data_IF_037553843778
#
_entry.id   IF_037553843778
#
_cell.length_a   1.000
_cell.length_b   1.000
_cell.length_c   1.000
_cell.angle_alpha   90.00
_cell.angle_beta   90.00
_cell.angle_gamma   90.00
#
_symmetry.space_group_name_H-M   'P 1'
#
loop_
_entity.id
_entity.type
_entity.pdbx_description
1 polymer ?
#
# COMPACT_ATOMS: atom_id res chain seq x y z
N UNK A 1 19.30 1.03 -10.87
CA UNK A 1 20.86 0.82 -11.63
C UNK A 1 21.09 1.54 -13.16
N UNK A 2 19.38 0.87 -14.06
CA UNK A 2 18.98 1.96 -15.21
C UNK A 2 18.86 3.43 -15.33
N UNK A 3 18.25 3.97 -13.60
CA UNK A 3 18.45 5.23 -13.76
C UNK A 3 19.89 6.08 -13.89
N UNK A 4 20.73 5.55 -13.49
CA UNK A 4 22.55 5.98 -12.98
C UNK A 4 22.94 6.33 -14.45
N UNK A 5 21.89 5.58 -15.82
CA UNK A 5 23.27 4.98 -17.26
C UNK A 5 21.67 5.79 -17.97
N UNK A 6 20.56 6.50 -17.58
CA UNK A 6 19.66 6.75 -18.55
C UNK A 6 20.13 8.04 -18.80
N UNK A 7 19.89 9.07 -19.65
CA UNK A 7 20.28 10.21 -20.43
C UNK A 7 18.35 11.22 -20.83
N UNK A 8 18.05 10.04 -21.47
CA UNK A 8 16.52 10.57 -21.92
C UNK A 8 15.06 10.29 -20.96
N UNK A 9 14.03 10.93 -21.32
CA UNK A 9 12.77 10.53 -20.51
C UNK A 9 12.14 9.08 -20.81
N UNK A 10 12.13 9.12 -21.82
CA UNK A 10 11.71 7.72 -22.46
C UNK A 10 12.16 6.66 -21.43
N UNK A 11 13.76 6.28 -20.96
CA UNK A 11 14.21 5.61 -20.42
C UNK A 11 14.39 5.24 -19.24
N UNK A 12 14.01 6.48 -18.87
CA UNK A 12 13.27 6.43 -16.94
C UNK A 12 12.06 6.36 -17.31
N UNK A 13 10.77 6.56 -17.81
CA UNK A 13 9.44 5.46 -18.05
C UNK A 13 10.09 4.36 -17.63
N UNK A 14 10.38 4.11 -18.90
CA UNK A 14 10.35 2.20 -19.36
C UNK A 14 10.99 1.57 -18.00
N UNK A 15 12.33 2.41 -17.75
CA UNK A 15 12.94 1.74 -16.31
C UNK A 15 11.83 1.75 -15.09
N UNK A 16 11.77 2.86 -14.62
CA UNK A 16 10.79 2.94 -13.52
C UNK A 16 9.40 2.37 -13.16
N UNK A 17 8.49 2.96 -14.61
CA UNK A 17 7.58 2.01 -14.68
C UNK A 17 6.62 1.06 -15.06
N UNK A 18 7.76 0.65 -16.20
CA UNK A 18 7.22 -0.78 -16.61
C UNK A 18 8.31 -1.87 -15.81
N UNK A 19 9.68 -1.74 -15.91
CA UNK A 19 10.56 -2.90 -15.42
C UNK A 19 10.38 -2.60 -13.66
N UNK A 20 11.08 -1.94 -13.21
CA UNK A 20 10.53 -1.65 -11.75
C UNK A 20 8.99 -2.20 -11.28
N UNK A 21 8.11 -2.09 -11.77
CA UNK A 21 6.73 -2.59 -11.41
C UNK A 21 6.61 -3.74 -12.05
N UNK A 22 6.79 -4.23 -12.84
CA UNK A 22 7.31 -5.65 -13.11
C UNK A 22 7.64 -6.63 -12.09
N UNK A 23 8.96 -5.99 -12.02
CA UNK A 23 10.09 -7.03 -11.27
C UNK A 23 9.61 -6.76 -9.53
N UNK A 24 9.32 -5.57 -9.19
CA UNK A 24 8.56 -5.12 -8.05
C UNK A 24 7.19 -6.57 -7.51
N UNK A 25 6.23 -6.76 -8.50
CA UNK A 25 4.98 -7.34 -8.50
C UNK A 25 5.47 -8.63 -8.81
N UNK A 26 6.48 -9.27 -8.93
CA UNK A 26 6.51 -10.85 -9.18
C UNK A 26 7.74 -11.07 -7.93
N UNK A 27 8.34 -10.34 -7.33
CA UNK A 27 9.31 -10.54 -5.98
C UNK A 27 8.14 -10.08 -4.67
N UNK A 28 7.18 -9.33 -5.18
CA UNK A 28 6.40 -8.75 -4.19
C UNK A 28 5.03 -10.16 -3.75
N UNK A 29 4.37 -10.77 -4.68
CA UNK A 29 3.62 -11.39 -4.83
C UNK A 29 3.85 -13.01 -3.80
N UNK A 30 4.51 -13.59 -4.21
CA UNK A 30 5.22 -15.08 -3.81
C UNK A 30 5.72 -14.34 -2.55
N UNK A 31 6.34 -13.74 -1.99
CA UNK A 31 7.02 -13.36 -0.82
C UNK A 31 5.60 -13.30 0.08
N UNK A 32 4.86 -12.12 -0.05
CA UNK A 32 3.37 -11.81 0.49
C UNK A 32 2.81 -13.68 0.40
N UNK A 33 2.60 -14.37 -0.18
CA UNK A 33 1.99 -15.76 -0.34
C UNK A 33 2.58 -16.74 0.38
N UNK A 34 3.67 -16.64 0.48
CA UNK A 34 4.72 -17.07 1.29
C UNK A 34 4.79 -17.15 2.83
N UNK A 35 4.22 -15.91 3.14
CA UNK A 35 3.80 -15.52 4.57
C UNK A 35 2.14 -15.87 5.74
N UNK A 36 1.62 -15.78 4.70
CA UNK A 36 0.48 -16.88 4.57
C UNK A 36 0.14 -18.36 4.99
N UNK A 37 1.08 -18.92 4.24
CA UNK A 37 1.45 -20.79 4.66
C UNK A 37 1.49 -20.97 5.68
N UNK A 38 2.85 -20.01 5.85
CA UNK A 38 3.07 -20.59 7.56
C UNK A 38 2.67 -19.96 8.71
N UNK A 39 1.87 -18.47 8.24
CA UNK A 39 1.37 -18.62 9.77
C UNK A 39 -0.55 -18.73 9.69
N UNK A 40 -1.28 -19.20 9.91
CA UNK A 40 -2.46 -19.29 9.91
C UNK A 40 -3.49 -18.51 11.37
N UNK A 41 -2.64 -18.54 12.62
CA UNK A 41 -3.41 -17.95 13.73
C UNK A 41 -2.82 -16.71 14.11
N UNK A 42 -1.98 -16.29 13.22
CA UNK A 42 -1.55 -15.09 13.58
C UNK A 42 -1.13 -14.66 12.09
N UNK A 43 -1.41 -15.00 11.17
CA UNK A 43 -1.37 -14.39 9.42
C UNK A 43 -1.53 -12.74 9.21
N UNK A 44 -2.43 -12.12 10.08
CA UNK A 44 -2.61 -10.77 9.92
C UNK A 44 -1.68 -9.79 10.57
N UNK A 45 -0.94 -10.32 11.56
CA UNK A 45 0.19 -9.64 12.20
C UNK A 45 1.41 -10.35 11.65
N UNK A 46 1.71 -11.39 11.08
CA UNK A 46 3.16 -11.61 10.21
C UNK A 46 2.77 -10.95 9.18
N UNK A 47 2.00 -10.66 8.32
CA UNK A 47 2.01 -9.92 7.21
C UNK A 47 2.08 -8.27 7.35
N UNK A 48 1.36 -8.13 8.48
CA UNK A 48 2.17 -6.85 9.45
C UNK A 48 2.90 -6.18 9.01
N UNK A 49 4.03 -7.17 10.17
CA UNK A 49 5.24 -7.06 10.07
C UNK A 49 6.67 -7.01 9.14
N UNK A 50 5.94 -7.73 8.07
CA UNK A 50 6.33 -7.88 6.87
C UNK A 50 6.34 -6.79 5.80
N UNK A 51 4.86 -5.97 5.87
CA UNK A 51 4.47 -4.58 5.23
C UNK A 51 5.40 -3.51 5.83
N UNK A 52 5.93 -3.55 6.86
CA UNK A 52 5.79 -2.60 7.33
C UNK A 52 7.52 -2.03 6.66
N UNK A 53 8.18 -3.41 6.01
CA UNK A 53 9.42 -2.52 5.36
C UNK A 53 9.28 -1.94 4.09
N UNK A 54 7.99 -1.92 4.12
CA UNK A 54 7.83 -0.70 2.63
C UNK A 54 7.49 1.24 3.14
N UNK A 55 7.14 1.09 4.60
CA UNK A 55 7.19 2.65 4.99
C UNK A 55 8.96 2.47 5.25
N UNK A 56 10.19 1.55 5.69
CA UNK A 56 10.88 1.55 6.30
C UNK A 56 11.56 2.13 4.88
N UNK A 57 11.49 1.52 4.01
CA UNK A 57 12.00 1.96 2.59
C UNK A 57 11.79 3.52 2.03
N UNK A 58 10.43 3.81 2.40
CA UNK A 58 10.25 5.41 2.16
C UNK A 58 10.86 6.38 2.98
N UNK A 59 11.59 5.78 4.55
CA UNK A 59 12.47 6.80 4.87
C UNK A 59 14.27 6.45 4.44
N UNK A 60 14.46 5.14 3.96
CA UNK A 60 15.80 5.27 3.80
C UNK A 60 16.33 5.70 2.39
N UNK A 61 15.51 5.82 1.84
CA UNK A 61 15.63 5.89 0.21
C UNK A 61 15.39 7.35 -0.29
N UNK A 62 15.64 8.66 0.47
CA UNK A 62 15.30 9.68 -0.45
C UNK A 62 16.68 10.65 -0.54
N UNK A 63 17.66 10.19 -1.46
CA UNK A 63 18.40 10.27 -1.65
C UNK A 63 18.80 10.51 -3.40
N UNK A 64 18.79 11.65 -3.80
CA UNK A 64 18.96 12.33 -5.47
C UNK A 64 20.03 12.09 -5.79
N UNK A 65 21.57 11.66 -5.51
CA UNK A 65 22.89 11.35 -5.90
C UNK A 65 22.79 10.46 -6.86
N UNK A 66 23.50 10.56 -7.84
CA UNK A 66 23.62 9.37 -8.98
C UNK A 66 24.49 8.54 -8.37
N UNK A 67 25.51 8.57 -7.21
CA UNK A 67 26.30 7.45 -6.52
C UNK A 67 25.27 6.38 -5.81
N UNK A 68 24.37 7.09 -4.97
CA UNK A 68 23.30 6.54 -3.58
C UNK A 68 22.60 5.99 -4.36
N UNK A 69 22.16 6.42 -5.63
CA UNK A 69 21.29 5.16 -6.93
C UNK A 69 22.09 3.94 -6.91
N UNK A 70 23.16 4.04 -7.51
CA UNK A 70 24.00 2.66 -7.28
C UNK A 70 23.81 1.93 -5.79
N UNK A 71 24.12 2.31 -4.97
CA UNK A 71 24.72 1.74 -4.02
C UNK A 71 23.35 0.93 -3.22
N UNK A 72 22.52 1.97 -3.43
CA UNK A 72 21.29 1.26 -3.49
C UNK A 72 20.34 -0.07 -3.83
N UNK A 73 20.86 0.29 -5.70
CA UNK A 73 20.72 -1.17 -6.35
C UNK A 73 21.41 -1.87 -6.21
N UNK A 74 22.73 -2.10 -5.08
CA UNK A 74 23.37 -2.74 -4.64
C UNK A 74 22.68 -3.60 -3.78
N UNK A 75 22.37 -2.81 -2.43
CA UNK A 75 21.50 -3.28 -1.44
C UNK A 75 20.36 -4.17 -1.88
N UNK A 76 19.73 -3.52 -3.08
CA UNK A 76 18.70 -4.42 -3.41
C UNK A 76 18.58 -5.20 -3.92
N UNK A 77 19.20 -5.81 -5.05
CA UNK A 77 20.21 -6.81 -5.08
C UNK A 77 20.82 -7.95 -3.99
N UNK A 78 21.22 -7.60 -3.17
CA UNK A 78 21.38 -8.29 -1.80
C UNK A 78 20.41 -8.66 -1.46
N UNK A 79 19.26 -7.86 -1.01
CA UNK A 79 17.91 -8.86 -0.85
C UNK A 79 17.47 -9.17 -1.12
N UNK A 80 17.20 -9.31 -2.69
CA UNK A 80 16.66 -9.97 -3.50
C UNK A 80 17.15 -11.62 -3.52
N UNK A 81 19.03 -11.38 -3.68
CA UNK A 81 19.53 -13.02 -3.50
C UNK A 81 18.75 -13.32 -2.12
N UNK A 82 19.21 -12.47 -0.92
CA UNK A 82 18.83 -13.28 0.06
C UNK A 82 17.37 -13.87 0.31
N UNK A 83 16.14 -13.27 -0.50
CA UNK A 83 15.18 -13.33 -0.97
C UNK A 83 14.64 -15.01 -1.45
N UNK A 84 15.71 -15.30 -2.34
CA UNK A 84 15.33 -16.52 -3.28
C UNK A 84 16.30 -17.40 -2.35
N UNK A 85 16.87 -16.89 -1.45
CA UNK A 85 17.76 -18.31 -0.97
C UNK A 85 16.90 -18.63 0.09
N UNK A 86 16.03 -17.90 0.74
CA UNK A 86 15.67 -18.27 2.39
C UNK A 86 13.77 -18.16 1.77
N UNK A 87 13.49 -18.48 1.10
CA UNK A 87 11.96 -18.08 0.69
C UNK A 87 11.81 -19.65 0.53
N UNK A 88 10.77 -19.96 1.24
CA UNK A 88 10.36 -21.67 1.34
C UNK A 88 9.30 -21.81 1.62
N UNK A 89 8.89 -22.65 0.38
CA UNK A 89 7.39 -23.36 0.39
C UNK A 89 6.67 -23.64 0.86
N UNK A 90 6.34 -23.88 2.27
CA UNK A 90 5.53 -25.35 3.40
C UNK A 90 4.87 -25.98 2.03
N UNK A 91 3.90 -25.88 1.63
CA UNK A 91 2.54 -26.63 1.32
C UNK A 91 3.20 -27.46 0.15
N UNK A 92 3.26 -28.59 -0.10
CA UNK A 92 3.30 -29.56 -1.49
C UNK A 92 2.56 -28.79 -2.40
N UNK A 93 3.24 -28.89 -3.53
CA UNK A 93 3.10 -28.67 -5.01
C UNK A 93 2.20 -29.29 -5.15
N UNK A 94 0.69 -28.61 -5.54
CA UNK A 94 -0.49 -29.42 -5.97
C UNK A 94 0.15 -29.24 -7.65
N UNK A 95 -0.01 -30.59 -7.96
CA UNK A 95 0.83 -31.17 -9.43
C UNK A 95 -0.43 -30.65 -10.70
N UNK A 96 -1.73 -30.44 -9.59
CA UNK A 96 -3.27 -30.44 -10.44
C UNK A 96 -3.30 -28.80 -11.16
N UNK A 97 -2.66 -27.85 -10.53
CA UNK A 97 -3.08 -26.58 -10.48
C UNK A 97 -1.43 -25.86 -11.47
N UNK A 98 -1.26 -26.11 -12.48
CA UNK A 98 -0.50 -25.55 -13.49
C UNK A 98 -1.44 -23.63 -13.16
N UNK A 99 -0.20 -22.73 -13.15
CA UNK A 99 -0.40 -21.44 -13.02
C UNK A 99 -0.68 -20.52 -14.13
N UNK A 100 -2.34 -21.16 -14.21
CA UNK A 100 -3.23 -20.39 -15.01
C UNK A 100 -3.74 -19.54 -14.01
N UNK A 101 -3.59 -18.03 -14.63
CA UNK A 101 -4.71 -16.89 -13.93
C UNK A 101 -5.73 -17.22 -14.05
N UNK A 102 -6.22 -17.74 -12.89
CA UNK A 102 -7.81 -17.99 -12.82
C UNK A 102 -9.03 -17.00 -12.98
N UNK A 103 -9.26 -16.34 -14.08
CA UNK A 103 -9.98 -15.16 -14.13
C UNK A 103 -11.05 -15.49 -14.04
N UNK A 104 -11.60 -16.67 -13.57
CA UNK A 104 -13.39 -17.10 -13.14
C UNK A 104 -13.07 -16.65 -11.75
N UNK A 105 -12.24 -16.46 -11.33
CA UNK A 105 -12.49 -16.13 -9.26
C UNK A 105 -13.16 -14.71 -9.42
N UNK A 106 -12.88 -13.83 -10.81
CA UNK A 106 -13.60 -12.66 -11.11
C UNK A 106 -15.50 -12.46 -11.09
N UNK A 107 -15.39 -13.36 -11.29
CA UNK A 107 -16.63 -14.20 -11.66
C UNK A 107 -17.63 -14.06 -10.28
N UNK A 108 -17.15 -14.41 -8.83
CA UNK A 108 -17.42 -14.46 -7.96
C UNK A 108 -17.56 -13.34 -6.78
N UNK A 109 -19.15 -12.75 -7.15
CA UNK A 109 -19.37 -11.41 -6.98
C UNK A 109 -18.66 -10.92 -5.46
N UNK A 110 -18.69 -11.80 -4.53
CA UNK A 110 -17.55 -11.41 -3.01
C UNK A 110 -16.37 -11.04 -3.24
N UNK A 111 -15.68 -11.73 -4.54
CA UNK A 111 -13.96 -11.51 -4.63
C UNK A 111 -14.24 -10.24 -5.34
N UNK A 112 -14.47 -9.74 -6.43
CA UNK A 112 -14.89 -9.16 -7.32
C UNK A 112 -14.85 -7.97 -6.47
N UNK A 113 -16.26 -7.66 -5.79
CA UNK A 113 -16.52 -6.34 -4.63
C UNK A 113 -15.31 -5.85 -3.98
N UNK A 114 -14.53 -6.87 -3.37
CA UNK A 114 -13.35 -6.96 -2.27
C UNK A 114 -12.64 -6.23 -3.12
N UNK A 115 -11.99 -6.41 -4.61
CA UNK A 115 -11.29 -6.30 -5.03
C UNK A 115 -11.26 -5.05 -5.84
N UNK A 116 -12.49 -4.66 -6.35
CA UNK A 116 -12.74 -2.88 -6.48
C UNK A 116 -12.50 -2.20 -5.07
N UNK A 117 -13.23 -2.54 -4.25
CA UNK A 117 -12.78 -1.80 -2.84
C UNK A 117 -11.12 -1.66 -2.79
N UNK A 118 -10.19 -2.52 -2.87
CA UNK A 118 -8.97 -2.54 -2.52
C UNK A 118 -8.05 -1.49 -3.43
N UNK A 119 -8.88 -1.87 -4.73
CA UNK A 119 -7.98 -0.93 -5.94
C UNK A 119 -8.68 0.61 -6.27
N UNK A 120 -9.97 1.20 -5.87
CA UNK A 120 -10.06 2.16 -4.93
C UNK A 120 -9.70 3.20 -3.90
N UNK A 121 -9.44 2.04 -2.37
CA UNK A 121 -8.72 2.58 -1.26
C UNK A 121 -7.04 2.42 -1.96
N UNK A 122 -6.31 2.01 -2.93
CA UNK A 122 -5.41 2.07 -3.17
C UNK A 122 -5.07 3.26 -4.16
N UNK A 123 -5.74 3.21 -5.19
CA UNK A 123 -6.12 4.75 -5.94
C UNK A 123 -6.27 6.17 -4.75
N UNK A 124 -7.20 6.10 -3.51
CA UNK A 124 -7.17 7.15 -3.00
C UNK A 124 -6.17 7.71 -2.22
N UNK A 125 -5.59 6.17 -1.60
CA UNK A 125 -4.31 6.28 -0.72
C UNK A 125 -2.95 7.21 -1.77
N UNK A 126 -3.20 6.86 -2.90
CA UNK A 126 -1.48 7.18 -3.58
C UNK A 126 -1.51 8.45 -3.77
N UNK A 127 -2.57 9.47 -3.67
CA UNK A 127 -2.89 11.22 -3.95
C UNK A 127 -2.15 11.97 -2.64
N UNK A 128 -2.56 11.66 -1.69
CA UNK A 128 -2.32 12.41 -0.82
C UNK A 128 -0.38 11.74 -0.42
N UNK A 129 -0.34 10.55 -0.66
CA UNK A 129 1.39 10.38 -0.46
C UNK A 129 2.03 11.01 -1.19
N UNK A 130 1.73 11.60 -2.58
CA UNK A 130 2.02 11.91 -3.73
C UNK A 130 2.31 13.32 -3.67
N UNK A 131 1.29 14.20 -2.99
CA UNK A 131 1.00 15.33 -3.53
C UNK A 131 1.69 16.29 -1.98
N UNK A 132 1.10 15.46 -0.82
CA UNK A 132 1.88 16.32 0.41
C UNK A 132 2.65 17.04 0.27
N UNK A 133 3.64 16.63 -0.02
CA UNK A 133 5.14 17.32 -0.33
C UNK A 133 5.22 19.17 -0.62
N UNK A 134 4.17 18.69 -2.11
CA UNK A 134 4.44 19.77 -2.89
C UNK A 134 2.75 21.22 -2.58
N UNK A 135 1.99 20.18 -1.50
CA UNK A 135 0.91 21.10 -1.01
C UNK A 135 2.03 21.69 0.29
N UNK A 136 2.59 20.94 0.80
CA UNK A 136 3.46 21.45 1.92
C UNK A 136 4.25 23.11 1.65
N UNK A 137 4.81 22.73 0.25
CA UNK A 137 5.66 23.45 -0.81
C UNK A 137 4.73 24.74 -0.96
N UNK A 138 3.64 24.93 -1.48
CA UNK A 138 2.85 25.89 -1.92
C UNK A 138 2.40 26.49 -0.75
N UNK A 139 2.25 26.42 0.65
CA UNK A 139 1.97 27.11 2.09
C UNK A 139 3.20 27.78 2.54
N UNK A 140 4.22 27.86 1.86
CA UNK A 140 5.51 28.13 2.42
C UNK A 140 6.49 27.63 3.38
N UNK A 141 5.58 26.20 3.76
CA UNK A 141 7.08 25.47 4.27
C UNK A 141 8.31 25.28 3.61
N UNK A 142 9.19 25.62 4.71
CA UNK A 142 10.56 25.46 3.61
C UNK A 142 11.26 23.62 3.44
N UNK A 143 11.70 23.61 2.22
CA UNK A 143 12.09 22.45 1.49
C UNK A 143 12.46 21.46 2.42
N UNK A 144 13.23 21.52 3.48
CA UNK A 144 13.32 20.75 4.72
C UNK A 144 12.60 20.23 5.36
N UNK A 145 11.38 20.58 5.49
CA UNK A 145 10.52 20.68 6.53
C UNK A 145 9.50 19.68 5.10
N UNK A 146 8.81 20.13 4.22
CA UNK A 146 8.10 19.52 3.65
C UNK A 146 8.86 17.60 2.73
N UNK A 147 9.71 17.63 3.06
CA UNK A 147 10.39 16.56 2.76
C UNK A 147 10.17 16.14 4.27
N UNK A 148 10.68 16.37 5.24
CA UNK A 148 10.37 15.56 6.09
C UNK A 148 9.55 15.01 6.52
N UNK A 149 7.94 15.76 6.16
CA UNK A 149 6.42 15.04 6.21
C UNK A 149 6.70 13.86 5.59
N UNK A 150 7.05 13.85 4.50
CA UNK A 150 6.71 12.56 3.49
C UNK A 150 7.72 11.02 4.60
N UNK A 151 8.93 11.38 5.39
CA UNK A 151 9.49 10.69 6.66
C UNK A 151 8.56 10.21 7.45
N UNK A 152 8.27 11.46 7.91
CA UNK A 152 7.22 10.98 9.35
C UNK A 152 5.63 10.30 8.85
N UNK A 153 5.32 10.95 7.65
CA UNK A 153 4.01 10.04 7.50
C UNK A 153 4.46 8.51 6.99
N UNK A 154 5.39 8.20 6.00
CA UNK A 154 6.15 6.83 6.33
C UNK A 154 6.21 6.36 7.82
N UNK A 155 6.64 6.82 8.48
CA UNK A 155 6.72 6.20 10.30
C UNK A 155 5.64 6.18 10.54
N UNK A 156 4.49 6.55 10.34
CA UNK A 156 2.93 6.45 10.74
C UNK A 156 2.25 5.59 10.58
N UNK A 157 2.86 5.31 9.23
CA UNK A 157 2.52 4.44 8.23
C UNK A 157 2.95 2.68 9.02
N UNK A 158 4.35 2.88 9.35
CA UNK A 158 4.80 1.47 10.39
C UNK A 158 3.84 1.28 10.75
N UNK A 159 3.63 2.13 12.07
CA UNK A 159 2.75 2.00 12.78
C UNK A 159 1.30 1.48 12.62
N UNK A 160 0.74 2.28 11.95
CA UNK A 160 -0.56 1.65 10.79
C UNK A 160 -1.13 0.79 10.83
N UNK A 161 0.19 -0.07 10.06
CA UNK A 161 0.47 -1.45 9.80
C UNK A 161 0.51 -2.60 10.13
N UNK A 162 1.09 -2.32 11.63
CA UNK A 162 1.18 -3.35 12.75
C UNK A 162 -0.35 -3.26 14.23
N UNK A 163 -0.71 -1.92 14.54
CA UNK A 163 -1.32 -2.04 15.45
C UNK A 163 -2.88 -2.51 15.09
N UNK A 164 -3.58 -1.83 14.16
CA UNK A 164 -5.00 -2.77 13.74
C UNK A 164 -4.65 -4.55 13.42
N UNK A 165 -3.55 -4.70 13.09
CA UNK A 165 -3.89 -5.92 12.39
C UNK A 165 -3.44 -6.52 13.91
N UNK A 166 -2.51 -6.03 14.76
CA UNK A 166 -2.28 -7.00 16.21
C UNK A 166 -3.84 -6.68 17.03
N UNK A 167 -4.81 -5.80 16.90
CA UNK A 167 -6.08 -5.83 17.33
C UNK A 167 -7.07 -6.81 16.42
N UNK A 168 -6.98 -6.64 14.98
CA UNK A 168 -7.44 -7.89 14.89
C UNK A 168 -7.24 -9.70 14.92
N UNK A 169 -5.98 -9.68 15.50
CA UNK A 169 -5.71 -10.65 15.60
C UNK A 169 -6.12 -11.07 17.03
N UNK A 170 -6.62 -10.35 18.05
CA UNK A 170 -7.26 -10.72 19.41
C UNK A 170 -8.11 -10.55 19.60
N UNK A 171 -9.37 -9.66 18.81
CA UNK A 171 -10.35 -9.42 19.05
C UNK A 171 -11.57 -10.22 17.69
N UNK A 172 -11.18 -11.18 17.35
CA UNK A 172 -11.51 -12.49 16.49
C UNK A 172 -12.61 -11.98 15.49
N UNK A 173 -12.57 -10.82 15.25
CA UNK A 173 -13.37 -9.83 14.17
C UNK A 173 -12.87 -8.83 13.63
N UNK A 174 -12.11 -8.09 14.20
CA UNK A 174 -12.07 -6.66 13.60
C UNK A 174 -11.52 -6.48 12.35
N UNK A 175 -11.57 -7.44 11.05
CA UNK A 175 -11.30 -6.69 9.72
C UNK A 175 -11.99 -5.76 9.70
N UNK A 176 -11.97 -4.98 10.47
CA UNK A 176 -12.77 -3.45 10.51
C UNK A 176 -12.38 -2.35 10.36
N UNK A 177 -11.20 -2.73 11.29
CA UNK A 177 -10.73 -0.91 12.08
C UNK A 177 -9.73 -0.52 11.14
N UNK A 178 -9.05 -1.30 10.23
CA UNK A 178 -8.13 -0.15 8.98
C UNK A 178 -9.04 0.94 7.83
N UNK A 179 -9.80 0.28 7.55
CA UNK A 179 -10.46 1.00 7.18
C UNK A 179 -11.38 2.95 7.58
N UNK A 180 -11.52 2.03 8.47
CA UNK A 180 -12.27 3.07 9.47
C UNK A 180 -11.73 4.22 10.00
N UNK A 181 -9.95 4.27 9.98
CA UNK A 181 -8.65 4.95 10.18
C UNK A 181 -8.77 6.12 9.58
N UNK A 182 -9.16 5.35 7.72
CA UNK A 182 -8.23 6.20 7.34
C UNK A 182 -9.47 7.36 6.30
N UNK A 183 -10.43 7.11 6.88
CA UNK A 183 -12.36 8.10 6.59
C UNK A 183 -11.97 9.44 7.70
N UNK A 184 -11.67 9.24 8.62
CA UNK A 184 -11.35 10.62 9.88
C UNK A 184 -10.25 11.22 9.25
N UNK A 185 -9.05 10.82 8.71
CA UNK A 185 -7.67 11.31 8.25
C UNK A 185 -7.66 12.15 7.02
N UNK A 186 -8.88 11.57 5.94
CA UNK A 186 -9.43 12.33 4.97
C UNK A 186 -10.21 13.64 5.62
N UNK A 187 -10.98 13.04 6.47
CA UNK A 187 -11.77 14.15 6.46
C UNK A 187 -11.15 15.59 8.11
N UNK A 188 -10.30 15.40 8.49
CA UNK A 188 -9.26 16.37 9.21
C UNK A 188 -8.64 17.35 8.19
N UNK A 189 -8.08 16.19 6.84
CA UNK A 189 -7.26 16.74 6.06
C UNK A 189 -8.27 18.44 5.30
N UNK A 190 -9.59 17.87 5.00
CA UNK A 190 -10.64 18.95 4.23
C UNK A 190 -10.93 19.91 5.22
N UNK A 191 -10.91 19.74 6.57
CA UNK A 191 -11.18 20.86 7.38
C UNK A 191 -10.10 21.66 7.60
N UNK A 192 -8.79 21.10 7.89
CA UNK A 192 -7.28 22.17 7.56
C UNK A 192 -7.44 22.93 6.30
N UNK A 193 -8.39 22.67 5.10
CA UNK A 193 -8.15 23.31 3.98
C UNK A 193 -9.35 24.22 4.17
N UNK A 194 -10.47 24.15 4.05
CA UNK A 194 -11.47 25.29 4.67
C UNK A 194 -10.74 26.00 5.78
N UNK A 195 -10.24 26.13 6.75
CA UNK A 195 -9.80 27.60 7.50
C UNK A 195 -8.58 27.97 6.77
N UNK A 196 -8.72 27.05 5.71
CA UNK A 196 -6.86 28.48 5.39
C UNK A 196 -7.50 29.01 3.93
N UNK A 197 -8.37 28.86 3.30
CA UNK A 197 -8.78 29.89 2.04
C UNK A 197 -8.18 29.71 0.71
N UNK A 198 -7.15 28.42 0.29
CA UNK A 198 -7.39 28.42 -1.06
C UNK A 198 -7.36 27.45 -1.49
N UNK A 199 -7.97 27.32 -3.15
CA UNK A 199 -8.75 26.17 -3.25
C UNK A 199 -8.21 25.33 -4.31
N UNK A 200 -7.00 25.58 -4.45
CA UNK A 200 -5.70 24.92 -5.55
C UNK A 200 -6.08 23.53 -5.67
N UNK A 201 -5.94 22.86 -4.40
CA UNK A 201 -6.13 21.60 -4.11
C UNK A 201 -7.67 21.14 -4.00
N UNK A 202 -8.44 22.03 -3.85
CA UNK A 202 -9.73 21.63 -3.53
C UNK A 202 -10.53 20.65 -4.34
N UNK A 203 -10.11 20.24 -5.36
CA UNK A 203 -10.88 19.19 -6.50
C UNK A 203 -10.15 17.59 -6.26
N UNK A 204 -9.01 18.11 -5.80
CA UNK A 204 -7.91 16.76 -5.29
C UNK A 204 -8.76 15.83 -4.11
N UNK A 205 -8.51 16.72 -3.60
CA UNK A 205 -9.44 16.14 -2.02
C UNK A 205 -10.54 15.49 -1.89
N UNK A 206 -11.69 16.52 -2.95
CA UNK A 206 -13.00 16.08 -2.98
C UNK A 206 -12.94 14.75 -3.88
N UNK A 207 -12.23 14.51 -4.97
CA UNK A 207 -11.79 13.48 -5.58
C UNK A 207 -11.45 12.49 -4.51
N UNK A 208 -10.77 12.34 -3.59
CA UNK A 208 -9.84 11.32 -2.82
C UNK A 208 -11.38 11.15 -1.70
N UNK A 209 -11.60 11.77 -1.31
CA UNK A 209 -12.78 11.68 -0.42
C UNK A 209 -14.05 11.11 -0.90
N UNK A 210 -14.54 11.34 -2.17
CA UNK A 210 -15.26 10.46 -3.33
C UNK A 210 -15.02 9.10 -3.37
N UNK A 211 -14.01 9.22 -3.66
CA UNK A 211 -13.37 7.56 -3.91
C UNK A 211 -13.30 6.32 -2.78
N UNK A 212 -13.16 7.26 -1.60
CA UNK A 212 -12.86 6.46 -0.23
C UNK A 212 -14.34 6.28 -0.11
N UNK A 213 -15.29 7.41 -0.18
CA UNK A 213 -16.52 6.51 0.30
C UNK A 213 -17.18 5.66 -0.57
N UNK A 214 -16.89 5.60 -2.11
CA UNK A 214 -17.19 4.87 -2.60
C UNK A 214 -16.16 3.49 -2.86
N UNK A 215 -15.06 3.48 -2.00
CA UNK A 215 -14.50 2.59 -1.41
C UNK A 215 -15.25 1.58 -0.59
N UNK A 216 -15.78 2.28 0.46
CA UNK A 216 -16.66 2.08 1.59
C UNK A 216 -17.69 1.71 1.31
N UNK A 217 -18.60 1.90 0.56
CA UNK A 217 -19.85 1.28 -0.34
C UNK A 217 -19.76 0.11 -0.42
N UNK A 218 -18.71 -0.23 -1.44
CA UNK A 218 -18.16 -1.50 -2.00
C UNK A 218 -17.60 -2.26 -1.07
N UNK A 219 -17.04 -2.65 0.04
CA UNK A 219 -16.42 -3.04 1.05
C UNK A 219 -17.70 -3.47 1.78
N UNK A 220 -18.64 -2.55 2.41
CA UNK A 220 -20.14 -3.08 3.52
C UNK A 220 -20.71 -3.84 2.21
N UNK A 221 -21.07 -3.57 1.20
CA UNK A 221 -21.29 -4.72 0.09
C UNK A 221 -20.65 -5.98 -0.17
N UNK A 222 -19.51 -5.63 0.05
CA UNK A 222 -18.76 -7.04 0.03
C UNK A 222 -19.20 -8.03 1.16
N UNK A 223 -19.26 -7.56 2.12
CA UNK A 223 -19.38 -7.73 3.50
C UNK A 223 -20.81 -8.49 3.60
N UNK A 224 -21.86 -7.61 3.26
CA UNK A 224 -23.71 -8.10 2.97
C UNK A 224 -23.33 -9.00 2.77
N UNK A 225 -23.03 -9.60 1.33
CA UNK A 225 -23.00 -10.90 0.90
C UNK A 225 -22.16 -11.84 1.66
N UNK A 226 -21.19 -11.90 1.90
CA UNK A 226 -20.44 -12.90 3.00
C UNK A 226 -20.46 -12.81 4.29
N UNK A 227 -21.24 -12.81 4.95
CA UNK A 227 -22.13 -12.40 6.19
C UNK A 227 -23.46 -12.80 6.47
N UNK A 228 -24.10 -12.25 5.34
CA UNK A 228 -25.57 -11.66 5.72
C UNK A 228 -25.32 -10.43 6.57
N UNK A 229 -26.61 -9.91 6.22
CA UNK A 229 -26.62 -8.51 7.32
C UNK A 229 -26.90 -8.53 8.95
N UNK A 230 -26.71 -10.03 9.00
CA UNK A 230 -27.39 -10.20 10.81
C UNK A 230 -25.92 -9.78 11.65
N UNK A 231 -26.13 -8.54 12.16
CA UNK A 231 -25.42 -8.35 13.35
C UNK A 231 -25.15 -9.66 14.40
N UNK A 232 -24.22 -10.42 14.08
CA UNK A 232 -24.11 -11.70 15.20
C UNK A 232 -23.43 -10.62 16.26
N UNK A 233 -23.96 -10.07 17.18
CA UNK A 233 -23.70 -9.82 18.43
C UNK A 233 -23.50 -10.78 19.12
N UNK A 234 -21.85 -11.46 19.56
CA UNK A 234 -22.05 -12.42 20.56
C UNK A 234 -20.38 -12.16 20.77
#
# INVERSE_FOLDING_TARGET
MVFSVAEEYYQFMLGFSVLGSISSSIVFIPSVACIAHWFLKRRALATGIAATAGGIGGIIFPSRLPWAIRIIGFISAAFCFLNVALLRTRLPLNSVQKGIVDIRALKELRFSLLTAAIVLIDFALLIPLTYLPSYAQSRGLGDSLAYNLSSILNAASIVGRIIPRYCASRFGRCKYISTLIVIPIAGELFKVQISTGHDDYTGLIILCGLVYACACVFFILSKGVSVGWRLKVF
#
